data_IF_761814586667
#
_entry.id   IF_761814586667
#
_cell.length_a   1.000
_cell.length_b   1.000
_cell.length_c   1.000
_cell.angle_alpha   90.00
_cell.angle_beta   90.00
_cell.angle_gamma   90.00
#
_symmetry.space_group_name_H-M   'P 1'
#
loop_
_entity.id
_entity.type
_entity.pdbx_description
1 polymer ?
#
# COMPACT_ATOMS: atom_id res chain seq x y z
N UNK A 1 -4.83 7.41 -12.64
CA UNK A 1 -5.43 7.53 -10.80
C UNK A 1 -6.29 6.74 -10.56
N UNK A 2 -6.81 6.04 -11.45
CA UNK A 2 -8.32 5.03 -10.72
C UNK A 2 -7.57 3.46 -10.93
N UNK A 3 -6.55 2.98 -11.89
CA UNK A 3 -5.95 1.57 -12.02
C UNK A 3 -6.03 0.71 -10.88
N UNK A 4 -4.89 1.17 -9.98
CA UNK A 4 -4.43 0.33 -9.27
C UNK A 4 -5.06 0.07 -7.67
N UNK A 5 -6.24 0.99 -7.18
CA UNK A 5 -6.65 0.53 -6.14
C UNK A 5 -7.83 -0.53 -6.61
N UNK A 6 -8.67 -0.39 -8.16
CA UNK A 6 -9.17 -1.53 -8.51
C UNK A 6 -8.68 -2.76 -8.35
N UNK A 7 -7.58 -2.65 -8.75
CA UNK A 7 -6.16 -4.03 -8.69
C UNK A 7 -6.47 -4.42 -7.03
N UNK A 8 -6.37 -3.52 -6.28
CA UNK A 8 -6.05 -3.85 -5.01
C UNK A 8 -7.30 -4.60 -4.59
N UNK A 9 -8.66 -4.62 -5.34
CA UNK A 9 -9.78 -5.36 -4.68
C UNK A 9 -9.93 -6.24 -5.07
N UNK A 10 -9.22 -6.17 -6.61
CA UNK A 10 -9.68 -7.27 -7.30
C UNK A 10 -8.51 -8.77 -7.37
N UNK A 11 -7.39 -8.35 -7.05
CA UNK A 11 -5.94 -8.87 -7.28
C UNK A 11 -4.92 -8.16 -5.85
N UNK A 12 -4.43 -8.21 -4.67
CA UNK A 12 -3.61 -7.49 -4.05
C UNK A 12 -1.99 -8.21 -4.19
N UNK A 13 -2.26 -9.28 -5.00
CA UNK A 13 -0.49 -9.63 -4.92
C UNK A 13 -0.42 -9.51 -6.42
N UNK A 14 -1.11 -8.38 -7.04
CA UNK A 14 -0.68 -7.98 -8.55
C UNK A 14 0.73 -7.10 -8.58
N UNK A 15 1.50 -7.84 -9.31
CA UNK A 15 2.88 -7.68 -9.38
C UNK A 15 3.29 -5.69 -9.95
N UNK A 16 2.61 -4.62 -10.04
CA UNK A 16 2.01 -3.79 -10.46
C UNK A 16 1.91 -3.21 -9.02
N UNK A 17 1.10 -3.46 -8.04
CA UNK A 17 1.49 -2.99 -6.93
C UNK A 17 2.40 -2.44 -5.80
N UNK A 18 3.39 -4.22 -6.33
CA UNK A 18 4.74 -4.25 -5.69
C UNK A 18 4.40 -4.16 -4.19
N UNK A 19 2.96 -5.18 -3.71
CA UNK A 19 2.85 -5.25 -2.35
C UNK A 19 3.90 -5.99 -1.49
N UNK A 20 4.26 -5.57 -0.69
CA UNK A 20 5.01 -6.80 0.35
C UNK A 20 4.94 -5.95 2.07
N UNK A 21 5.31 -6.99 2.62
CA UNK A 21 5.37 -6.61 3.78
C UNK A 21 6.65 -5.71 4.35
N UNK A 22 6.46 -4.87 4.90
CA UNK A 22 7.64 -3.55 5.66
C UNK A 22 8.43 -4.90 6.74
N UNK A 23 9.89 -4.49 6.86
CA UNK A 23 10.84 -5.06 7.63
C UNK A 23 10.34 -5.19 9.15
N UNK A 24 10.48 -5.61 9.83
CA UNK A 24 10.23 -5.95 11.40
C UNK A 24 8.51 -5.22 11.95
N UNK A 25 7.66 -5.27 10.90
CA UNK A 25 6.17 -4.85 11.11
C UNK A 25 4.96 -5.98 10.71
N UNK A 26 4.06 -5.51 10.87
CA UNK A 26 2.70 -5.87 10.47
C UNK A 26 2.20 -5.54 9.56
N UNK A 27 2.67 -4.36 9.06
CA UNK A 27 2.41 -3.28 8.23
C UNK A 27 3.23 -4.18 7.09
N UNK A 28 1.77 -3.51 6.20
CA UNK A 28 2.49 -4.29 4.52
C UNK A 28 2.56 -2.44 3.64
N UNK A 29 3.36 -2.27 2.87
CA UNK A 29 3.33 -1.49 2.06
C UNK A 29 2.94 -1.54 0.33
N UNK A 30 2.11 -1.05 -0.49
CA UNK A 30 1.83 -1.23 -1.94
C UNK A 30 2.44 0.37 -2.76
N UNK A 31 1.82 0.01 -4.26
CA UNK A 31 1.75 1.49 -4.88
C UNK A 31 0.69 2.02 -5.23
N UNK A 32 0.11 2.72 -5.33
CA UNK A 32 -1.58 3.30 -5.74
C UNK A 32 -0.68 3.82 -6.99
N UNK A 33 0.35 4.21 -7.73
CA UNK A 33 1.10 4.66 -9.02
C UNK A 33 2.09 4.98 -8.64
N UNK A 34 2.94 5.81 -9.54
CA UNK A 34 4.22 6.14 -9.36
C UNK A 34 4.71 6.87 -8.74
N UNK A 35 3.65 7.74 -8.17
CA UNK A 35 3.92 8.67 -6.72
C UNK A 35 3.52 8.17 -5.42
N UNK A 36 2.61 7.48 -5.26
CA UNK A 36 1.83 7.51 -4.12
C UNK A 36 2.00 6.06 -3.99
N UNK A 37 2.40 5.96 -2.23
CA UNK A 37 2.15 4.41 -2.25
C UNK A 37 0.92 4.78 -0.67
N UNK A 38 0.52 3.27 -0.33
CA UNK A 38 -0.21 2.70 0.78
C UNK A 38 0.37 2.56 1.72
N UNK A 39 0.60 2.66 2.92
CA UNK A 39 1.05 1.15 4.15
C UNK A 39 -0.96 0.72 4.56
N UNK A 40 -0.55 -0.75 5.34
CA UNK A 40 -1.89 -0.98 5.81
C UNK A 40 -1.90 -2.69 6.43
N UNK A 41 -2.40 -3.13 7.17
CA UNK A 41 -2.36 -4.46 7.72
C UNK A 41 -3.63 -5.22 7.51
N UNK A 42 -3.00 -6.32 7.86
CA UNK A 42 -4.45 -7.40 7.50
C UNK A 42 -5.17 -7.52 9.24
N UNK A 43 -6.27 -7.33 9.11
CA UNK A 43 -7.04 -7.78 10.35
C UNK A 43 -8.04 -8.89 10.08
N UNK A 44 -8.42 -9.58 10.61
CA UNK A 44 -9.36 -10.80 10.34
C UNK A 44 -9.08 -11.36 8.77
N UNK A 45 -10.09 -11.02 8.24
CA UNK A 45 -10.48 -11.14 6.07
C UNK A 45 -10.39 -9.47 5.47
N UNK A 46 -9.84 -9.09 6.38
CA UNK A 46 -10.04 -7.55 5.73
C UNK A 46 -7.98 -6.75 5.81
N UNK A 47 -8.26 -6.04 4.53
CA UNK A 47 -6.75 -5.56 4.93
C UNK A 47 -7.21 -3.91 5.11
N UNK A 48 -6.96 -3.32 6.14
CA UNK A 48 -7.23 -2.18 6.09
C UNK A 48 -5.98 -1.06 5.68
N UNK A 49 -6.18 -0.25 4.72
CA UNK A 49 -5.13 0.96 4.90
C UNK A 49 -5.28 2.03 5.58
N UNK A 50 -4.15 2.44 6.21
CA UNK A 50 -3.93 3.15 7.50
C UNK A 50 -2.90 4.36 7.43
N UNK A 51 -2.78 4.37 5.78
CA UNK A 51 -1.86 5.64 5.16
C UNK A 51 -2.14 5.48 3.96
N UNK A 52 -2.28 7.00 3.16
CA UNK A 52 -1.80 7.02 1.54
C UNK A 52 -1.00 8.42 1.19
N UNK A 53 0.20 8.17 0.94
CA UNK A 53 1.08 9.54 0.91
C UNK A 53 2.35 9.22 -0.63
N UNK A 54 2.88 10.32 -0.81
CA UNK A 54 3.41 10.43 -1.30
C UNK A 54 5.03 9.90 -1.28
N UNK A 55 5.44 8.87 -2.56
CA UNK A 55 6.94 8.60 -1.75
C UNK A 55 8.27 9.53 -1.12
N UNK A 56 8.12 10.38 -2.29
CA UNK A 56 9.16 11.29 -2.09
C UNK A 56 8.93 12.51 -1.26
N UNK A 57 7.71 12.70 -0.56
CA UNK A 57 7.13 13.68 0.18
C UNK A 57 7.38 12.42 1.59
N UNK A 58 8.11 12.05 2.12
CA UNK A 58 8.20 11.04 2.96
C UNK A 58 6.90 10.95 4.46
N UNK A 59 6.75 9.96 4.72
CA UNK A 59 5.98 9.53 5.99
C UNK A 59 7.31 9.50 6.98
N UNK A 60 7.40 10.49 7.36
CA UNK A 60 8.89 10.80 8.65
C UNK A 60 9.79 12.01 8.55
N UNK A 61 9.13 13.26 8.09
CA UNK A 61 9.69 14.44 8.03
C UNK A 61 8.48 15.08 9.68
N UNK A 62 8.95 14.94 10.74
CA UNK A 62 8.47 15.73 11.47
C UNK A 62 10.02 16.91 12.04
#
# INVERSE_FOLDING_TARGET
MHKQLKLLQKDIDHPSLNFRKKANSDQYEGRIDFHYRFTGEFAAEYFYITSIGMHDIGLGKK
#
